data_IF_373316740603
#
_entry.id   IF_373316740603
#
_cell.length_a   1.000
_cell.length_b   1.000
_cell.length_c   1.000
_cell.angle_alpha   90.00
_cell.angle_beta   90.00
_cell.angle_gamma   90.00
#
_symmetry.space_group_name_H-M   'P 1'
#
loop_
_entity.id
_entity.type
_entity.pdbx_description
1 polymer ?
#
# COMPACT_ATOMS: atom_id res chain seq x y z
N UNK A 1 -7.10 1.00 16.69
CA UNK A 1 -7.69 0.73 15.68
C UNK A 1 -8.54 -0.39 15.44
N UNK A 2 -9.47 -0.92 14.58
CA UNK A 2 -9.69 -2.39 14.60
C UNK A 2 -9.16 -3.36 15.15
N UNK A 3 -9.48 -4.31 16.29
CA UNK A 3 -8.12 -5.49 16.64
C UNK A 3 -7.31 -6.15 15.78
N UNK A 4 -8.38 -6.51 14.63
CA UNK A 4 -7.73 -7.18 13.21
C UNK A 4 -6.25 -6.09 12.78
N UNK A 5 -6.66 -5.39 12.99
CA UNK A 5 -5.86 -4.15 11.85
C UNK A 5 -4.50 -4.66 13.15
N UNK A 6 -4.39 -4.22 13.99
CA UNK A 6 -3.42 -4.37 15.31
C UNK A 6 -2.80 -5.43 15.26
N UNK A 7 -3.80 -6.79 15.36
CA UNK A 7 -3.07 -8.14 14.77
C UNK A 7 -2.38 -8.43 13.74
N UNK A 8 -2.73 -7.86 12.36
CA UNK A 8 -2.15 -7.68 11.36
C UNK A 8 -0.50 -7.65 11.71
N UNK A 9 -0.52 -5.86 11.76
CA UNK A 9 0.50 -5.40 12.16
C UNK A 9 1.47 -6.03 12.88
N UNK A 10 1.32 -6.35 14.10
CA UNK A 10 2.39 -7.44 14.78
C UNK A 10 2.79 -8.52 14.04
N UNK A 11 2.01 -9.11 13.44
CA UNK A 11 2.63 -10.32 12.49
C UNK A 11 3.48 -9.82 11.58
N UNK A 12 3.36 -8.58 10.84
CA UNK A 12 4.13 -7.64 9.79
C UNK A 12 5.28 -7.81 10.49
N UNK A 13 5.06 -7.30 11.56
CA UNK A 13 6.26 -6.44 12.45
C UNK A 13 7.39 -7.72 12.71
N UNK A 14 6.84 -8.86 13.04
CA UNK A 14 7.79 -9.99 13.48
C UNK A 14 8.01 -11.13 12.51
N UNK A 15 7.93 -10.70 10.72
CA UNK A 15 7.90 -11.45 10.08
C UNK A 15 9.61 -11.00 9.42
N UNK A 16 10.11 -12.20 9.32
CA UNK A 16 12.18 -11.97 9.01
C UNK A 16 11.61 -10.86 8.05
N UNK A 17 12.83 -9.63 7.81
CA UNK A 17 12.95 -9.12 6.52
C UNK A 17 12.00 -7.62 7.50
N UNK A 18 11.39 -7.55 8.32
CA UNK A 18 10.77 -6.11 8.84
C UNK A 18 11.46 -5.21 8.85
N UNK A 19 13.00 -5.15 9.47
CA UNK A 19 13.79 -4.39 9.13
C UNK A 19 14.07 -3.22 8.00
N UNK A 20 13.78 -3.49 7.13
CA UNK A 20 13.46 -3.42 5.86
C UNK A 20 12.21 -2.53 4.94
N UNK A 21 11.23 -2.24 5.75
CA UNK A 21 9.77 -1.83 5.68
C UNK A 21 10.28 -0.72 6.27
N UNK A 22 9.64 0.53 4.57
CA UNK A 22 9.76 1.62 5.67
C UNK A 22 8.20 2.44 6.17
N UNK A 23 7.31 1.90 5.50
CA UNK A 23 5.96 2.16 5.91
C UNK A 23 4.69 1.05 5.60
N UNK A 24 3.82 1.41 6.55
CA UNK A 24 2.88 0.22 6.07
C UNK A 24 1.41 1.48 5.91
N UNK A 25 0.38 0.98 5.01
CA UNK A 25 -0.63 1.99 4.91
C UNK A 25 -2.06 1.12 4.76
N UNK A 26 -2.63 1.42 5.56
CA UNK A 26 -4.63 1.02 5.32
C UNK A 26 -4.92 1.95 4.11
N UNK A 27 -5.06 0.86 2.84
CA UNK A 27 -6.14 1.90 2.04
C UNK A 27 -7.20 1.39 1.70
N UNK A 28 -7.70 1.49 0.17
CA UNK A 28 -9.10 0.65 -0.43
C UNK A 28 -10.60 1.26 0.57
N UNK A 29 -11.48 0.46 0.60
CA UNK A 29 -12.65 0.64 1.00
C UNK A 29 -12.79 0.86 2.77
N UNK A 30 -11.52 0.45 3.18
CA UNK A 30 -11.75 0.18 4.66
C UNK A 30 -10.93 1.33 5.11
N UNK A 31 -10.16 2.17 4.65
CA UNK A 31 -9.29 3.45 4.79
C UNK A 31 -10.98 4.76 4.75
N UNK A 32 -11.60 4.08 4.17
CA UNK A 32 -13.19 5.17 3.67
C UNK A 32 -13.55 5.38 5.00
N UNK A 33 -13.39 4.87 6.33
CA UNK A 33 -14.93 5.18 7.08
C UNK A 33 -16.00 4.27 7.69
N UNK A 34 -15.57 3.53 6.33
CA UNK A 34 -16.96 2.40 5.14
C UNK A 34 -16.65 1.61 6.20
N UNK A 35 -15.95 0.80 6.94
CA UNK A 35 -15.43 -0.70 7.06
C UNK A 35 -16.54 -1.34 7.77
N UNK A 36 -17.42 -2.43 7.23
CA UNK A 36 -17.95 -3.05 7.39
C UNK A 36 -17.47 -4.49 8.27
N UNK A 37 -17.83 -5.05 9.33
CA UNK A 37 -17.65 -6.25 10.12
C UNK A 37 -16.66 -7.70 9.16
N UNK A 38 -17.25 -7.50 7.80
CA UNK A 38 -16.92 -8.07 6.63
C UNK A 38 -15.74 -7.47 5.51
N UNK A 39 -15.56 -6.02 5.58
CA UNK A 39 -14.91 -5.52 4.91
C UNK A 39 -13.11 -6.72 4.59
N UNK A 40 -12.74 -6.47 3.56
CA UNK A 40 -11.31 -6.23 2.51
C UNK A 40 -10.61 -5.56 3.75
N UNK A 41 -9.50 -5.96 4.36
CA UNK A 41 -8.49 -4.88 4.67
C UNK A 41 -6.98 -4.99 3.82
N UNK A 42 -6.87 -3.92 3.42
CA UNK A 42 -5.89 -3.61 1.94
C UNK A 42 -5.23 -3.17 3.03
N UNK A 43 -3.32 -3.73 3.30
CA UNK A 43 -2.60 -2.95 3.40
C UNK A 43 -1.19 -3.10 2.52
N UNK A 44 -0.70 -1.81 2.43
CA UNK A 44 0.22 -1.93 1.15
C UNK A 44 1.84 -1.12 1.95
N UNK A 45 2.89 -2.07 1.77
CA UNK A 45 3.81 -2.08 2.58
C UNK A 45 4.93 -1.49 1.64
N UNK A 46 5.48 -0.91 2.03
CA UNK A 46 6.86 -0.11 1.37
C UNK A 46 8.24 -0.86 2.01
N UNK A 47 8.40 -1.92 1.29
CA UNK A 47 9.69 -2.35 1.10
C UNK A 47 10.98 -2.19 1.00
N UNK A 48 12.25 -2.03 1.78
CA UNK A 48 13.67 -1.13 0.92
C UNK A 48 14.28 -2.18 0.95
N UNK A 49 14.13 -2.92 -0.70
CA UNK A 49 14.76 -4.61 -1.18
C UNK A 49 14.87 -4.57 -2.76
N UNK A 50 14.95 -5.14 -3.10
CA UNK A 50 14.54 -5.48 -4.66
C UNK A 50 13.59 -6.43 -4.83
N UNK A 51 13.03 -6.18 -5.94
CA UNK A 51 11.54 -6.68 -6.55
C UNK A 51 11.43 -8.42 -5.79
N UNK A 52 12.87 -9.02 -6.03
CA UNK A 52 12.58 -10.37 -5.46
C UNK A 52 12.35 -10.62 -3.99
N UNK A 53 13.37 -9.35 -3.54
CA UNK A 53 13.42 -9.88 -2.30
C UNK A 53 11.90 -9.00 -1.35
N UNK A 54 11.34 -8.27 -2.18
CA UNK A 54 10.07 -7.87 -1.14
C UNK A 54 8.93 -8.44 -2.24
N UNK A 55 8.98 -9.20 -3.26
CA UNK A 55 8.25 -10.47 -3.14
C UNK A 55 8.51 -11.61 -2.05
N UNK A 56 9.32 -12.48 -1.93
CA UNK A 56 9.78 -12.80 -0.77
C UNK A 56 9.08 -12.47 0.69
N UNK A 57 9.04 -11.61 0.84
CA UNK A 57 8.82 -10.69 1.98
C UNK A 57 7.28 -10.63 2.10
N UNK A 58 6.48 -10.17 1.22
CA UNK A 58 5.30 -10.14 0.60
C UNK A 58 5.13 -11.91 1.18
N UNK A 59 5.06 -12.84 0.32
CA UNK A 59 5.14 -13.81 0.54
C UNK A 59 4.97 -14.29 2.35
N UNK A 60 6.18 -14.17 2.64
CA UNK A 60 6.39 -14.47 4.00
C UNK A 60 4.99 -13.77 5.23
N UNK A 61 4.80 -12.98 5.00
CA UNK A 61 3.54 -11.98 5.51
C UNK A 61 2.35 -12.51 5.18
N UNK A 62 2.42 -13.32 4.04
CA UNK A 62 0.62 -14.05 3.89
C UNK A 62 0.89 -15.49 4.69
N UNK A 63 1.46 -15.52 4.52
CA UNK A 63 1.80 -16.87 5.47
C UNK A 63 1.90 -16.99 6.88
N UNK A 64 2.15 -15.52 7.24
CA UNK A 64 2.33 -15.20 8.95
C UNK A 64 0.92 -14.64 9.31
N UNK A 65 0.36 -14.10 8.25
CA UNK A 65 -0.93 -13.38 8.34
C UNK A 65 -2.00 -14.71 8.25
N UNK A 66 -1.99 -15.65 7.08
CA UNK A 66 -3.04 -16.31 7.30
C UNK A 66 -4.70 -16.19 7.32
N UNK A 67 -5.27 -15.47 7.04
CA UNK A 67 -6.31 -15.06 6.56
C UNK A 67 -6.76 -14.23 6.09
N UNK A 68 -7.74 -14.58 4.81
CA UNK A 68 -8.44 -14.14 3.45
C UNK A 68 -8.64 -12.68 3.53
N UNK A 69 -9.24 -12.77 5.02
CA UNK A 69 -9.57 -11.01 4.43
C UNK A 69 -8.30 -9.54 4.41
N UNK A 70 -7.25 -10.47 4.46
CA UNK A 70 -5.86 -9.38 3.97
C UNK A 70 -5.47 -9.25 2.78
N UNK A 71 -5.84 -8.30 2.31
CA UNK A 71 -4.83 -8.23 0.87
C UNK A 71 -3.73 -7.09 1.09
N UNK A 72 -2.69 -7.58 0.58
CA UNK A 72 -1.03 -7.61 1.36
C UNK A 72 -0.69 -6.94 -0.19
N UNK A 73 -0.25 -5.47 0.13
CA UNK A 73 0.38 -5.31 -1.71
C UNK A 73 1.49 -5.17 -1.38
N UNK A 74 2.84 -4.48 -1.99
CA UNK A 74 3.99 -4.17 -2.00
C UNK A 74 3.73 -2.66 -2.43
N UNK A 75 3.92 -1.89 -2.28
CA UNK A 75 3.96 -0.41 -3.15
C UNK A 75 4.68 -0.10 -4.19
N UNK A 76 6.02 -0.64 -4.49
CA UNK A 76 6.86 0.03 -5.60
C UNK A 76 6.12 -0.95 -6.49
N UNK A 77 5.80 -2.48 -6.72
CA UNK A 77 5.09 -3.23 -7.51
C UNK A 77 3.15 -3.07 -8.15
N UNK A 78 2.83 -1.92 -7.04
CA UNK A 78 1.17 -1.45 -7.92
C UNK A 78 1.41 -0.24 -9.01
N UNK A 79 0.63 -0.45 -9.75
CA UNK A 79 0.58 0.52 -11.00
C UNK A 79 0.54 2.26 -10.20
N UNK A 80 1.46 3.08 -11.10
CA UNK A 80 1.09 4.46 -10.57
C UNK A 80 -0.21 5.08 -9.92
N UNK A 81 -1.05 4.84 -10.73
CA UNK A 81 -2.25 5.43 -10.17
C UNK A 81 -3.15 4.46 -8.73
N UNK A 82 -2.89 3.23 -8.66
CA UNK A 82 -3.04 2.66 -7.06
C UNK A 82 -2.17 3.10 -5.85
N UNK A 83 -0.99 3.25 -6.70
CA UNK A 83 -0.01 3.74 -5.37
C UNK A 83 -0.36 5.33 -5.20
N UNK A 84 -1.05 6.33 -5.94
CA UNK A 84 -1.49 7.40 -5.24
C UNK A 84 -3.19 7.02 -4.70
N UNK A 85 -3.65 6.37 -4.56
CA UNK A 85 -4.56 5.89 -3.85
C UNK A 85 -4.40 5.00 -2.53
N UNK A 86 -2.99 4.54 -2.57
CA UNK A 86 -2.56 4.05 -1.15
C UNK A 86 -1.91 4.97 -0.51
N UNK A 87 -1.22 6.48 -0.77
CA UNK A 87 -1.22 7.46 -0.70
C UNK A 87 -2.15 8.55 0.43
N UNK A 88 -3.27 8.13 -0.44
CA UNK A 88 -4.66 9.01 0.71
C UNK A 88 -5.31 8.30 1.68
N UNK A 89 -4.72 6.55 2.18
CA UNK A 89 -5.03 5.71 2.96
C UNK A 89 -4.58 5.90 4.60
N UNK A 90 -4.54 5.18 5.51
CA UNK A 90 -4.18 5.77 6.67
C UNK A 90 -2.75 5.04 7.20
N UNK A 91 -2.05 5.41 7.49
CA UNK A 91 -0.34 5.65 8.10
C UNK A 91 -0.52 4.59 9.43
N UNK A 92 -0.54 3.34 9.55
CA UNK A 92 -0.06 2.19 10.42
C UNK A 92 0.75 2.14 10.87
N UNK A 93 2.24 2.25 10.43
CA UNK A 93 3.48 2.31 10.55
C UNK A 93 4.15 3.53 9.82
N UNK A 94 5.31 3.54 10.12
CA UNK A 94 6.12 4.75 9.42
C UNK A 94 7.30 4.73 10.09
N UNK A 95 8.60 4.72 9.56
CA UNK A 95 10.11 4.57 10.22
C UNK A 95 10.85 5.74 10.32
N UNK A 96 9.94 6.45 9.02
CA UNK A 96 10.92 7.71 8.65
C UNK A 96 9.39 8.45 7.89
N UNK A 97 9.08 9.83 8.61
CA UNK A 97 8.28 10.63 7.97
C UNK A 97 8.33 11.73 6.88
N UNK A 98 9.07 11.60 6.92
CA UNK A 98 10.32 12.58 6.04
C UNK A 98 10.77 11.95 4.86
N UNK A 99 10.91 10.71 4.47
CA UNK A 99 11.07 9.35 3.86
C UNK A 99 9.59 9.38 3.39
N UNK A 100 8.62 9.18 3.63
CA UNK A 100 7.69 8.82 3.26
C UNK A 100 6.62 9.98 2.68
N UNK A 101 7.21 11.39 2.81
CA UNK A 101 6.67 12.52 2.31
C UNK A 101 7.32 12.55 0.86
N UNK A 102 8.25 12.15 0.87
CA UNK A 102 9.31 11.97 -0.58
C UNK A 102 8.91 11.10 -1.45
N UNK A 103 8.02 10.36 -0.82
CA UNK A 103 7.76 9.01 -1.82
C UNK A 103 6.28 9.76 -2.09
N UNK A 104 5.81 10.23 -1.18
CA UNK A 104 4.42 11.32 -1.61
C UNK A 104 4.58 11.92 -2.93
N UNK A 105 5.73 12.77 -2.55
CA UNK A 105 5.78 13.76 -3.82
C UNK A 105 6.13 12.94 -5.02
N UNK A 106 7.02 12.39 -5.02
CA UNK A 106 7.51 11.95 -5.97
C UNK A 106 6.41 11.28 -6.71
N UNK A 107 5.29 10.38 -6.13
CA UNK A 107 4.75 9.89 -6.60
C UNK A 107 3.29 10.67 -7.67
N UNK A 108 3.22 11.73 -6.36
CA UNK A 108 2.08 12.71 -7.15
C UNK A 108 3.06 13.09 -8.36
N UNK A 109 4.25 14.12 -8.05
CA UNK A 109 4.53 14.11 -9.60
C UNK A 109 4.64 13.36 -11.17
N UNK A 110 4.67 12.09 -10.62
CA UNK A 110 4.83 10.97 -11.75
C UNK A 110 3.62 10.72 -12.19
N UNK A 111 2.87 10.59 -11.48
CA UNK A 111 1.10 10.76 -11.25
C UNK A 111 0.65 11.94 -12.48
N UNK A 112 1.05 13.03 -12.01
CA UNK A 112 0.79 14.16 -13.31
C UNK A 112 1.02 14.23 -14.32
N UNK A 113 2.45 13.93 -14.58
CA UNK A 113 3.13 13.52 -16.17
C UNK A 113 2.01 12.14 -16.82
N UNK A 114 1.92 11.55 -15.67
CA UNK A 114 1.45 10.47 -16.61
C UNK A 114 -0.32 10.69 -17.15
N UNK A 115 -0.82 11.26 -16.12
CA UNK A 115 -2.33 11.19 -16.13
C UNK A 115 -2.74 11.58 -17.32
N UNK A 116 -2.56 12.66 -18.33
CA UNK A 116 -3.14 12.36 -19.13
C UNK A 116 -3.57 11.33 -20.43
N UNK A 117 -2.37 10.99 -20.43
CA UNK A 117 -2.19 9.28 -21.10
C UNK A 117 -3.78 8.52 -20.56
N UNK A 118 -3.22 8.30 -19.35
CA UNK A 118 -4.11 7.26 -18.83
C UNK A 118 -5.43 7.83 -18.69
N UNK A 119 -6.35 9.40 -18.38
CA UNK A 119 -7.24 9.81 -18.90
C UNK A 119 -8.13 9.26 -20.00
N UNK A 120 -6.80 9.43 -21.27
CA UNK A 120 -7.31 8.90 -22.67
C UNK A 120 -7.69 7.99 -22.73
N UNK A 121 -6.14 6.83 -22.55
CA UNK A 121 -6.97 5.73 -22.35
C UNK A 121 -8.26 5.49 -21.61
N UNK A 122 -9.23 5.90 -20.35
CA UNK A 122 -9.97 4.76 -19.50
C UNK A 122 -10.99 5.75 -20.03
N UNK A 123 -10.73 6.64 -21.40
CA UNK A 123 -12.03 7.46 -21.90
C UNK A 123 -12.58 8.76 -20.68
N UNK A 124 -11.85 9.65 -20.10
CA UNK A 124 -12.63 10.30 -19.38
C UNK A 124 -12.33 11.64 -19.64
N UNK A 125 -11.35 12.09 -20.61
CA UNK A 125 -11.84 13.13 -21.28
C UNK A 125 -11.63 12.41 -23.27
N UNK A 126 -12.66 13.02 -24.23
CA UNK A 126 -12.91 13.25 -25.38
C UNK A 126 -11.61 13.52 -26.01
N UNK A 127 -11.01 12.67 -27.22
CA UNK A 127 -9.88 13.14 -28.13
C UNK A 127 -10.82 14.58 -28.58
N UNK A 128 -9.29 15.79 -28.20
CA UNK A 128 -9.61 16.75 -28.65
C UNK A 128 -8.50 17.10 -29.65
#
# INVERSE_FOLDING_TARGET
MPAKIEKAIERIKNTEGFEKVKFIILYGSSAAGQMRKDSDIDLCIYYDGSIEESSRFRFGVLSEVFDDTYDIQIFQLLPLYVRREVLKGEVLYCKDKQFLYEVALDTIRNFEAFKHRFYDYIGERAIT
#
